data_IF_842793821060
#
_entry.id   IF_842793821060
#
_cell.length_a   1.000
_cell.length_b   1.000
_cell.length_c   1.000
_cell.angle_alpha   90.00
_cell.angle_beta   90.00
_cell.angle_gamma   90.00
#
_symmetry.space_group_name_H-M   'P 1'
#
loop_
_entity.id
_entity.type
_entity.pdbx_description
1 polymer ?
#
# COMPACT_ATOMS: atom_id res chain seq x y z
N UNK A 1 54.58 -1.00 -14.37
CA UNK A 1 52.98 -1.29 -13.81
C UNK A 1 52.29 -0.18 -13.15
N UNK A 2 53.26 1.28 -12.91
CA UNK A 2 52.30 2.12 -11.83
C UNK A 2 51.71 2.96 -12.30
N UNK A 3 51.64 3.01 -14.03
CA UNK A 3 51.03 4.28 -14.74
C UNK A 3 49.53 4.01 -15.31
N UNK A 4 49.14 3.35 -15.65
CA UNK A 4 47.78 2.46 -16.03
C UNK A 4 46.98 2.63 -14.37
N UNK A 5 47.35 1.92 -13.20
CA UNK A 5 46.50 1.94 -11.98
C UNK A 5 46.16 3.15 -11.38
N UNK A 6 47.49 4.30 -11.44
CA UNK A 6 47.13 5.63 -11.71
C UNK A 6 46.35 6.48 -11.95
N UNK A 7 46.36 6.11 -13.63
CA UNK A 7 45.28 6.99 -14.45
C UNK A 7 43.80 6.58 -13.96
N UNK A 8 43.43 4.44 -13.72
CA UNK A 8 42.26 4.30 -13.30
C UNK A 8 41.79 5.13 -12.39
N UNK A 9 42.68 5.19 -10.91
CA UNK A 9 41.71 5.95 -9.95
C UNK A 9 41.97 7.62 -9.39
N UNK A 10 42.73 8.03 -10.75
CA UNK A 10 42.18 9.39 -11.34
C UNK A 10 40.73 9.46 -11.92
N UNK A 11 40.96 8.73 -12.73
CA UNK A 11 39.58 8.88 -13.59
C UNK A 11 38.35 8.56 -12.48
N UNK A 12 38.52 7.60 -11.75
CA UNK A 12 37.54 7.43 -10.53
C UNK A 12 37.28 8.60 -9.48
N UNK A 13 38.20 8.98 -9.38
CA UNK A 13 37.63 9.84 -8.43
C UNK A 13 37.32 11.05 -9.14
N UNK A 14 37.98 11.58 -10.37
CA UNK A 14 36.72 12.62 -11.15
C UNK A 14 35.66 12.01 -11.35
N UNK A 15 34.99 10.79 -11.58
CA UNK A 15 33.42 10.22 -11.54
C UNK A 15 32.73 10.87 -10.21
N UNK A 16 33.30 9.97 -8.79
CA UNK A 16 33.16 10.58 -7.84
C UNK A 16 32.77 12.11 -7.29
N UNK A 17 33.70 12.83 -7.85
CA UNK A 17 32.99 14.39 -7.63
C UNK A 17 32.38 15.11 -8.20
N UNK A 18 32.19 14.19 -9.73
CA UNK A 18 31.35 15.12 -10.57
C UNK A 18 29.63 14.29 -10.04
N UNK A 19 29.59 13.24 -9.70
CA UNK A 19 28.38 12.59 -8.49
C UNK A 19 28.26 13.16 -7.97
N UNK A 20 28.96 14.33 -7.15
CA UNK A 20 29.12 14.69 -5.51
C UNK A 20 28.37 16.00 -6.43
N UNK A 21 28.79 17.14 -6.91
CA UNK A 21 28.40 17.88 -7.02
C UNK A 21 27.22 18.21 -7.97
N UNK A 22 27.03 17.04 -9.07
CA UNK A 22 25.45 16.88 -9.39
C UNK A 22 24.35 16.30 -8.27
N UNK A 23 24.59 15.63 -7.19
CA UNK A 23 23.83 15.99 -6.47
C UNK A 23 23.52 17.19 -5.53
N UNK A 24 24.75 17.84 -4.98
CA UNK A 24 24.98 18.98 -4.77
C UNK A 24 23.97 20.19 -5.30
N UNK A 25 24.13 20.32 -6.55
CA UNK A 25 23.45 21.26 -7.43
C UNK A 25 21.93 20.85 -7.67
N UNK A 26 21.50 19.75 -7.72
CA UNK A 26 19.82 18.63 -7.57
C UNK A 26 18.81 19.49 -6.09
N UNK A 27 20.34 19.19 -4.84
CA UNK A 27 19.47 19.63 -3.85
C UNK A 27 19.32 21.18 -3.68
N UNK A 28 20.03 22.06 -4.62
CA UNK A 28 20.18 23.38 -4.43
C UNK A 28 19.06 24.14 -5.19
N UNK A 29 19.00 23.43 -6.82
CA UNK A 29 17.17 23.25 -6.84
C UNK A 29 16.65 23.29 -6.70
N UNK A 30 16.11 21.93 -5.70
CA UNK A 30 14.84 21.54 -4.91
C UNK A 30 14.60 22.14 -3.42
N UNK A 31 15.39 22.46 -3.35
CA UNK A 31 15.36 23.49 -1.66
C UNK A 31 14.50 24.41 -1.88
N UNK A 32 14.32 25.44 -2.83
CA UNK A 32 13.42 26.35 -2.79
C UNK A 32 11.71 26.04 -2.62
N UNK A 33 11.78 24.97 -3.36
CA UNK A 33 10.19 23.69 -3.43
C UNK A 33 10.16 22.93 -1.92
N UNK A 34 11.12 22.61 -1.35
CA UNK A 34 11.38 22.10 -0.51
C UNK A 34 10.99 23.12 0.87
N UNK A 35 11.55 24.59 0.73
CA UNK A 35 11.43 25.20 1.85
C UNK A 35 9.60 25.72 1.87
N UNK A 36 9.17 26.07 0.50
CA UNK A 36 7.63 26.16 0.11
C UNK A 36 6.63 25.11 0.84
N UNK A 37 6.85 24.15 0.43
CA UNK A 37 6.39 22.75 1.25
C UNK A 37 6.50 22.85 2.95
N UNK A 38 7.48 23.29 3.52
CA UNK A 38 7.51 23.34 5.14
C UNK A 38 6.94 24.83 5.30
N UNK A 39 6.59 25.86 4.87
CA UNK A 39 5.97 26.96 5.18
C UNK A 39 4.20 26.95 4.85
N UNK A 40 4.32 26.20 3.72
CA UNK A 40 2.38 25.37 3.49
C UNK A 40 2.22 24.22 4.70
N UNK A 41 3.14 24.02 5.67
CA UNK A 41 2.75 22.54 6.35
C UNK A 41 2.58 21.37 5.53
N UNK A 42 2.77 21.32 4.04
CA UNK A 42 2.72 20.10 3.30
C UNK A 42 3.64 18.69 4.10
N UNK A 43 4.99 19.28 3.91
CA UNK A 43 6.18 18.64 4.53
C UNK A 43 6.38 19.01 5.75
N UNK A 44 6.87 18.25 7.02
CA UNK A 44 7.25 18.95 7.83
C UNK A 44 8.84 18.14 8.16
N UNK A 45 9.42 18.76 8.81
CA UNK A 45 10.73 18.22 9.04
C UNK A 45 12.11 19.13 8.45
N UNK A 46 13.27 18.84 8.77
CA UNK A 46 14.31 19.50 8.03
C UNK A 46 15.12 18.48 7.06
N UNK A 47 15.85 19.37 5.85
CA UNK A 47 16.83 18.46 4.71
C UNK A 47 17.89 17.79 5.79
N UNK A 48 18.12 17.72 7.04
CA UNK A 48 19.21 17.10 7.41
C UNK A 48 18.41 15.83 8.32
N UNK A 49 17.32 15.80 8.42
CA UNK A 49 16.55 15.60 9.41
C UNK A 49 16.34 13.50 8.56
N UNK A 50 16.76 12.54 9.66
CA UNK A 50 16.41 11.12 8.88
C UNK A 50 15.56 10.34 9.19
N UNK A 51 14.40 11.45 8.98
CA UNK A 51 12.58 11.13 8.62
C UNK A 51 11.77 12.90 8.45
N UNK A 52 10.91 12.72 7.43
CA UNK A 52 10.17 13.68 7.05
C UNK A 52 9.02 13.41 7.73
N UNK A 53 7.87 14.30 8.13
CA UNK A 53 6.41 13.82 7.83
C UNK A 53 5.56 14.06 6.75
N UNK A 54 4.89 13.57 6.01
CA UNK A 54 4.23 14.14 5.12
C UNK A 54 2.83 13.37 5.01
N UNK A 55 1.57 14.07 5.30
CA UNK A 55 -0.07 13.40 5.17
C UNK A 55 0.06 13.00 6.60
N UNK A 56 0.78 13.55 7.90
CA UNK A 56 0.51 12.83 9.06
C UNK A 56 1.50 11.62 9.37
N UNK A 57 2.49 11.48 8.38
CA UNK A 57 2.90 10.13 8.35
C UNK A 57 4.73 10.57 8.24
N UNK A 58 4.85 9.60 8.92
CA UNK A 58 6.78 9.49 8.66
C UNK A 58 7.10 8.86 7.34
N UNK A 59 8.61 9.17 6.94
CA UNK A 59 8.93 8.85 5.88
C UNK A 59 10.23 8.32 6.22
N UNK A 60 11.18 8.10 6.79
CA UNK A 60 11.98 7.53 7.13
C UNK A 60 13.32 7.53 5.95
N UNK A 61 14.22 8.05 6.13
CA UNK A 61 15.58 7.93 5.73
C UNK A 61 16.41 6.95 6.26
N UNK A 62 16.25 5.25 6.23
CA UNK A 62 17.08 4.76 7.13
C UNK A 62 17.55 3.80 6.86
N UNK A 63 18.55 3.12 7.29
CA UNK A 63 19.42 1.67 6.48
C UNK A 63 18.31 0.70 6.14
N UNK A 64 18.12 -0.70 5.83
CA UNK A 64 17.07 -1.66 5.78
C UNK A 64 17.10 -2.76 7.03
N UNK A 65 18.59 -2.43 7.90
CA UNK A 65 18.65 -3.09 9.02
C UNK A 65 18.57 -2.13 10.14
N UNK A 66 18.32 -2.48 11.41
CA UNK A 66 18.43 -1.76 12.63
C UNK A 66 19.85 -1.58 13.16
N UNK A 67 20.18 -1.53 14.57
CA UNK A 67 20.86 -1.27 15.48
C UNK A 67 21.07 -2.55 15.66
N UNK A 68 20.38 -3.71 15.80
CA UNK A 68 20.56 -5.23 16.11
C UNK A 68 20.94 -5.76 14.76
N UNK A 69 20.78 -5.25 13.24
CA UNK A 69 21.10 -6.36 12.33
C UNK A 69 19.79 -6.93 11.97
N UNK A 70 18.50 -6.53 12.69
CA UNK A 70 17.31 -7.27 12.14
C UNK A 70 16.55 -6.00 11.04
N UNK A 71 15.43 -6.78 10.06
CA UNK A 71 15.04 -5.97 8.98
C UNK A 71 13.78 -4.69 9.53
N UNK A 72 14.58 -3.39 9.36
CA UNK A 72 13.46 -2.33 9.73
C UNK A 72 11.86 -2.89 8.92
N UNK A 73 11.15 -3.06 10.34
CA UNK A 73 9.44 -2.95 9.38
C UNK A 73 8.70 -1.53 9.86
N UNK A 74 7.36 -1.73 9.65
CA UNK A 74 6.37 0.04 10.54
C UNK A 74 6.50 -0.47 12.02
N UNK A 75 6.85 -1.30 12.34
CA UNK A 75 6.90 -1.49 14.26
C UNK A 75 8.19 -1.56 14.66
N UNK A 76 9.12 -1.04 13.85
CA UNK A 76 10.37 -0.81 14.39
C UNK A 76 10.45 0.61 15.23
N UNK A 77 10.81 0.64 16.47
CA UNK A 77 11.49 1.15 17.06
C UNK A 77 12.41 2.76 16.65
N UNK A 78 11.73 4.09 16.52
CA UNK A 78 12.53 5.07 15.88
C UNK A 78 14.29 5.32 16.56
N UNK A 79 14.14 5.10 17.84
CA UNK A 79 15.67 5.07 18.63
C UNK A 79 16.76 3.50 17.77
N UNK A 80 15.38 2.21 17.34
CA UNK A 80 16.44 1.30 16.34
C UNK A 80 16.99 1.34 15.31
N UNK A 81 16.45 2.42 14.76
CA UNK A 81 16.81 2.93 13.52
C UNK A 81 18.14 3.25 12.76
N UNK A 82 18.78 2.90 11.97
CA UNK A 82 20.09 3.49 11.79
C UNK A 82 19.73 4.68 10.92
N UNK A 83 20.09 5.84 10.67
CA UNK A 83 19.99 6.89 9.93
C UNK A 83 21.07 6.42 8.49
N UNK A 84 20.54 6.98 7.26
CA UNK A 84 21.32 6.53 6.06
C UNK A 84 22.45 7.60 6.07
N UNK A 85 23.01 7.52 5.79
CA UNK A 85 24.26 8.48 5.77
C UNK A 85 24.64 8.92 3.96
N UNK A 86 25.10 10.01 4.00
CA UNK A 86 26.17 10.48 2.65
C UNK A 86 25.11 10.49 1.35
N UNK A 87 25.49 10.40 0.43
CA UNK A 87 24.94 10.48 -1.07
C UNK A 87 23.86 9.84 -1.32
N UNK A 88 23.55 8.59 -0.86
CA UNK A 88 22.21 7.67 -0.35
C UNK A 88 21.00 8.11 -0.01
N UNK A 89 21.30 9.19 0.73
CA UNK A 89 20.38 9.81 1.63
C UNK A 89 20.01 10.58 1.19
N UNK A 90 21.01 11.66 0.53
CA UNK A 90 20.44 12.87 -0.48
C UNK A 90 19.86 12.61 -1.99
N UNK A 91 19.96 11.18 -2.41
CA UNK A 91 19.36 10.80 -3.81
C UNK A 91 17.97 10.70 -3.01
N UNK A 92 18.03 9.62 -2.26
CA UNK A 92 16.61 9.39 -1.43
C UNK A 92 15.47 10.47 -1.40
N UNK A 93 15.97 11.18 -0.39
CA UNK A 93 15.51 12.74 -0.10
C UNK A 93 15.01 13.31 -1.77
N UNK A 94 15.64 13.47 -2.99
CA UNK A 94 15.38 14.03 -3.95
C UNK A 94 14.76 13.12 -4.58
N UNK A 95 14.81 11.81 -4.47
CA UNK A 95 13.56 10.79 -4.94
C UNK A 95 12.14 10.96 -4.47
N UNK A 96 12.44 11.33 -2.97
CA UNK A 96 11.20 11.32 -2.44
C UNK A 96 9.75 12.97 -2.93
N UNK A 97 10.96 13.78 -3.27
CA UNK A 97 10.40 14.98 -3.09
C UNK A 97 10.22 14.53 -4.95
N UNK A 98 10.44 14.45 -5.53
CA UNK A 98 9.71 13.95 -7.14
C UNK A 98 8.63 13.08 -6.84
N UNK A 99 8.26 12.54 -5.66
CA UNK A 99 7.09 11.76 -6.08
C UNK A 99 6.01 12.63 -5.30
N UNK A 100 6.66 13.33 -4.17
CA UNK A 100 5.46 14.17 -3.17
C UNK A 100 4.82 15.23 -4.38
N UNK A 101 5.96 16.15 -4.93
CA UNK A 101 5.55 17.08 -6.33
C UNK A 101 4.13 16.02 -6.93
N UNK A 102 4.78 14.89 -7.55
CA UNK A 102 3.46 14.55 -8.21
C UNK A 102 1.86 14.28 -7.48
N UNK A 103 1.71 15.00 -6.37
CA UNK A 103 0.80 14.16 -5.48
C UNK A 103 0.33 13.29 -5.09
N UNK A 104 1.60 11.95 -4.89
CA UNK A 104 1.20 10.66 -4.51
C UNK A 104 1.12 10.94 -2.84
N UNK A 105 0.31 10.06 -2.68
CA UNK A 105 -0.13 10.10 -0.77
C UNK A 105 1.14 9.44 -0.67
N UNK A 106 1.10 9.59 1.09
CA UNK A 106 2.35 9.23 1.54
C UNK A 106 2.71 7.76 1.18
N UNK A 107 1.30 6.70 1.70
CA UNK A 107 1.58 5.20 1.14
C UNK A 107 2.59 4.80 -0.10
N UNK A 108 1.98 5.67 -1.25
CA UNK A 108 2.44 5.34 -2.22
C UNK A 108 4.08 6.43 -3.03
N UNK A 109 4.17 6.91 -2.19
CA UNK A 109 5.49 7.72 -1.95
C UNK A 109 6.87 6.92 -1.24
N UNK A 110 6.11 6.01 -0.39
CA UNK A 110 6.78 5.26 0.75
C UNK A 110 7.39 4.02 -0.20
N UNK A 111 6.12 3.34 -0.72
CA UNK A 111 6.46 1.81 -1.54
C UNK A 111 7.10 2.52 -2.73
N UNK A 112 7.17 3.62 -3.51
CA UNK A 112 8.19 4.16 -5.03
C UNK A 112 8.91 4.50 -4.70
N UNK A 113 9.61 4.69 -3.09
CA UNK A 113 11.29 5.01 -2.70
C UNK A 113 11.70 3.76 -2.57
N UNK A 114 10.86 2.52 -2.13
CA UNK A 114 11.77 1.51 -1.44
C UNK A 114 12.54 1.14 -2.69
N UNK A 115 12.43 1.42 -3.62
CA UNK A 115 13.52 0.60 -4.50
C UNK A 115 14.94 1.17 -4.57
N UNK A 116 14.82 2.65 -4.34
CA UNK A 116 16.27 3.66 -3.52
C UNK A 116 16.80 2.60 -2.59
N UNK A 117 15.83 2.35 -1.38
CA UNK A 117 16.62 1.71 -0.32
C UNK A 117 17.06 0.47 -0.47
N UNK A 118 16.32 -0.45 -1.60
CA UNK A 118 17.05 -1.93 -1.47
C UNK A 118 17.91 -1.98 -2.27
N UNK A 119 18.39 -0.77 -3.72
CA UNK A 119 19.76 -1.03 -4.20
C UNK A 119 20.55 -0.26 -3.16
N UNK A 120 20.33 0.92 -2.62
CA UNK A 120 21.52 1.65 -1.54
C UNK A 120 21.94 0.04 -0.43
N UNK A 121 20.60 -0.31 -0.13
CA UNK A 121 21.28 -1.57 0.86
C UNK A 121 22.07 -2.90 -0.08
N UNK A 122 21.89 -3.08 -1.40
CA UNK A 122 22.30 -4.35 -1.87
C UNK A 122 24.19 -3.36 -2.41
N UNK A 123 24.47 -2.07 -2.35
CA UNK A 123 25.49 -1.77 -2.76
C UNK A 123 26.32 -1.37 -1.02
N UNK A 124 25.66 -1.79 0.37
CA UNK A 124 26.05 -1.42 1.51
C UNK A 124 26.27 0.05 1.79
N UNK A 125 25.51 0.92 0.71
CA UNK A 125 25.97 2.57 0.85
C UNK A 125 26.73 3.07 -0.16
N UNK A 126 27.47 2.22 -0.31
CA UNK A 126 28.90 2.91 -1.43
C UNK A 126 28.65 3.81 -2.55
N UNK A 127 29.37 4.61 -2.59
CA UNK A 127 29.04 5.70 -3.31
C UNK A 127 29.89 5.35 -4.65
N UNK A 128 30.57 4.88 -5.00
CA UNK A 128 31.28 4.35 -6.08
C UNK A 128 30.15 3.23 -6.64
N UNK A 129 29.52 2.27 -5.86
CA UNK A 129 28.40 1.92 -6.80
C UNK A 129 27.42 2.18 -7.65
N UNK A 130 27.34 3.64 -7.37
CA UNK A 130 26.59 4.20 -8.41
C UNK A 130 26.91 4.46 -9.70
N UNK A 131 28.46 4.67 -9.72
CA UNK A 131 29.02 5.52 -10.45
C UNK A 131 29.37 4.35 -11.27
N UNK A 132 29.61 3.09 -10.98
CA UNK A 132 29.66 1.79 -11.80
C UNK A 132 28.50 1.08 -12.37
N UNK A 133 27.14 1.59 -11.82
CA UNK A 133 25.46 1.14 -11.73
C UNK A 133 25.82 0.11 -13.03
N UNK A 134 25.17 -0.99 -13.29
CA UNK A 134 24.81 -1.67 -14.93
C UNK A 134 23.59 -2.66 -14.46
N UNK A 135 23.00 -3.12 -15.74
CA UNK A 135 21.71 -3.83 -15.22
C UNK A 135 22.13 -5.13 -14.80
N UNK A 136 23.11 -5.70 -14.82
CA UNK A 136 23.73 -6.93 -13.86
C UNK A 136 23.51 -6.80 -12.11
N UNK A 137 24.16 -5.56 -11.93
CA UNK A 137 24.11 -5.48 -10.41
C UNK A 137 22.49 -5.50 -10.19
N UNK A 138 21.28 -4.29 -11.01
CA UNK A 138 20.01 -4.86 -10.55
C UNK A 138 19.37 -6.23 -10.62
N UNK A 139 19.99 -6.82 -11.74
CA UNK A 139 19.35 -8.57 -12.02
C UNK A 139 19.97 -9.12 -10.30
N UNK A 140 20.88 -8.72 -9.73
CA UNK A 140 21.34 -9.58 -8.91
C UNK A 140 20.23 -9.41 -7.64
N UNK A 141 19.79 -7.74 -7.61
CA UNK A 141 18.81 -7.74 -6.64
C UNK A 141 17.76 -8.70 -6.18
N UNK A 142 16.94 -9.47 -6.44
CA UNK A 142 16.23 -10.31 -6.42
C UNK A 142 16.53 -11.75 -5.57
N UNK A 143 18.01 -12.03 -5.76
CA UNK A 143 18.61 -13.33 -5.03
C UNK A 143 18.91 -12.94 -3.29
N UNK A 144 19.08 -11.75 -3.25
CA UNK A 144 18.90 -10.73 -2.07
C UNK A 144 17.92 -11.04 -1.37
N UNK A 145 16.34 -10.50 -2.16
CA UNK A 145 15.51 -10.05 -1.33
C UNK A 145 14.51 -11.75 -0.78
N UNK A 146 14.99 -12.38 -2.03
CA UNK A 146 14.58 -13.71 -2.24
C UNK A 146 14.45 -13.83 -0.50
N UNK A 147 15.68 -13.88 0.18
CA UNK A 147 16.26 -14.17 1.86
C UNK A 147 15.20 -13.91 2.97
N UNK A 148 14.37 -12.55 2.20
CA UNK A 148 13.28 -11.83 3.34
C UNK A 148 12.00 -12.51 2.62
N UNK A 149 11.77 -11.88 1.59
CA UNK A 149 10.19 -11.81 0.81
C UNK A 149 9.59 -13.03 -0.13
N UNK A 150 8.42 -13.19 0.42
CA UNK A 150 8.16 -13.72 -1.25
C UNK A 150 7.60 -13.39 -2.15
N UNK A 151 8.05 -14.00 -3.53
CA UNK A 151 8.09 -14.09 -4.52
C UNK A 151 7.47 -12.51 -5.42
N UNK A 152 6.24 -12.55 -4.84
CA UNK A 152 5.36 -11.09 -5.36
C UNK A 152 5.79 -9.41 -4.61
N UNK A 153 6.53 -9.82 -3.48
CA UNK A 153 6.95 -8.82 -2.75
C UNK A 153 8.38 -8.52 -3.27
N UNK A 154 9.18 -9.20 -3.70
CA UNK A 154 10.62 -9.42 -4.55
C UNK A 154 10.42 -9.16 -5.99
N UNK A 155 9.59 -9.28 -6.56
CA UNK A 155 8.85 -8.64 -7.82
C UNK A 155 8.10 -7.24 -7.79
N UNK A 156 8.03 -6.87 -6.99
CA UNK A 156 7.19 -5.32 -6.55
C UNK A 156 9.07 -5.10 -6.15
N UNK A 157 9.61 -4.92 -5.47
CA UNK A 157 10.67 -4.40 -4.70
C UNK A 157 11.76 -4.36 -5.77
N UNK A 158 11.85 -5.45 -6.95
CA UNK A 158 12.89 -5.13 -8.22
C UNK A 158 12.29 -4.65 -9.16
N UNK A 159 11.19 -4.22 -9.03
CA UNK A 159 10.32 -3.32 -10.56
C UNK A 159 10.41 -1.75 -9.90
N UNK A 160 10.34 -1.40 -8.75
CA UNK A 160 10.30 0.09 -8.03
C UNK A 160 11.77 0.25 -8.23
N UNK A 161 12.88 -0.54 -7.87
CA UNK A 161 14.65 -0.36 -8.24
C UNK A 161 14.51 0.02 -9.87
N UNK A 162 13.80 -1.12 -10.53
CA UNK A 162 14.59 -0.86 -12.01
C UNK A 162 13.19 0.96 -12.26
N UNK A 163 12.44 0.74 -11.76
CA UNK A 163 11.58 2.24 -11.69
C UNK A 163 12.61 3.62 -11.51
N UNK A 164 13.54 3.31 -10.05
CA UNK A 164 13.81 4.25 -9.46
C UNK A 164 15.11 4.27 -10.48
N UNK A 165 16.33 3.42 -11.04
CA UNK A 165 17.27 3.91 -11.90
C UNK A 165 16.85 4.48 -13.08
N UNK A 166 15.46 4.20 -14.02
CA UNK A 166 15.13 4.94 -15.15
C UNK A 166 14.84 6.10 -15.26
N UNK A 167 13.83 6.32 -14.11
CA UNK A 167 13.35 7.53 -14.07
C UNK A 167 13.82 8.32 -13.55
N UNK A 168 14.51 8.70 -12.06
CA UNK A 168 15.84 9.34 -11.24
C UNK A 168 17.14 9.26 -12.00
N UNK A 169 18.08 7.65 -11.50
CA UNK A 169 19.07 8.17 -11.82
C UNK A 169 20.04 8.51 -13.29
N UNK A 170 18.81 7.60 -13.89
CA UNK A 170 19.70 7.85 -15.60
C UNK A 170 19.32 9.49 -15.86
N UNK A 171 18.22 9.70 -15.84
CA UNK A 171 17.66 11.31 -16.59
C UNK A 171 18.38 12.09 -15.69
N UNK A 172 18.59 11.80 -14.46
CA UNK A 172 19.47 12.91 -13.44
C UNK A 172 21.07 12.87 -14.06
N UNK A 173 21.56 12.03 -14.92
CA UNK A 173 22.98 11.57 -15.31
C UNK A 173 23.99 11.32 -13.80
N UNK A 174 22.85 11.15 -12.74
CA UNK A 174 23.76 10.32 -11.59
C UNK A 174 24.23 8.89 -11.87
N UNK A 175 23.96 8.42 -12.48
CA UNK A 175 24.43 7.38 -12.97
C UNK A 175 24.90 6.67 -14.71
N UNK A 176 25.45 5.72 -14.88
CA UNK A 176 25.45 5.63 -16.56
C UNK A 176 24.53 5.37 -17.01
N UNK A 177 24.59 5.69 -18.22
CA UNK A 177 23.16 5.61 -19.59
C UNK A 177 23.28 3.99 -19.73
N UNK A 178 22.49 3.45 -19.22
CA UNK A 178 21.88 2.09 -19.65
C UNK A 178 20.50 1.87 -20.02
N UNK A 179 20.04 0.78 -20.69
CA UNK A 179 18.94 0.29 -20.98
C UNK A 179 18.80 -0.62 -19.87
N UNK A 180 17.66 -0.01 -18.77
CA UNK A 180 16.94 -0.69 -17.77
C UNK A 180 16.02 -1.39 -17.87
N UNK A 181 15.66 -2.75 -17.55
CA UNK A 181 14.77 -3.53 -17.97
C UNK A 181 14.31 -4.42 -16.91
N UNK A 182 13.16 -4.65 -16.77
CA UNK A 182 12.29 -5.34 -15.75
C UNK A 182 13.00 -7.33 -16.55
N UNK A 183 13.34 -7.38 -15.93
CA UNK A 183 13.56 -8.90 -16.50
C UNK A 183 13.32 -10.42 -15.88
N UNK A 184 12.72 -9.64 -14.40
CA UNK A 184 11.90 -10.88 -13.45
C UNK A 184 10.42 -10.83 -14.47
N UNK A 185 10.38 -12.26 -14.35
CA UNK A 185 8.48 -12.50 -14.48
C UNK A 185 8.09 -12.46 -13.33
N UNK A 186 6.47 -11.66 -13.77
CA UNK A 186 5.54 -11.35 -12.93
C UNK A 186 5.26 -12.69 -11.88
N UNK A 187 5.07 -13.11 -10.77
CA UNK A 187 4.26 -13.73 -10.34
C UNK A 187 3.04 -13.96 -10.43
N UNK A 188 2.11 -12.70 -10.55
CA UNK A 188 1.12 -12.71 -10.78
C UNK A 188 0.35 -13.51 -12.27
N UNK A 189 1.32 -13.12 -13.17
CA UNK A 189 1.07 -13.53 -14.68
C UNK A 189 0.85 -15.31 -14.35
N UNK A 190 1.92 -16.09 -13.38
CA UNK A 190 1.42 -17.75 -13.34
C UNK A 190 0.31 -18.11 -12.72
N UNK A 191 -0.68 -17.07 -11.91
CA UNK A 191 -1.57 -17.44 -11.61
C UNK A 191 -2.69 -17.32 -12.68
N UNK A 192 -2.47 -17.06 -13.82
CA UNK A 192 -3.47 -17.69 -14.89
C UNK A 192 -3.15 -18.66 -15.33
N UNK A 193 -2.05 -19.31 -15.13
CA UNK A 193 -2.50 -21.00 -15.34
C UNK A 193 -3.02 -21.66 -13.93
N UNK A 194 -3.18 -21.27 -13.11
CA UNK A 194 -4.22 -21.88 -12.26
C UNK A 194 -5.71 -21.93 -12.83
N UNK A 195 -6.20 -23.57 -13.20
CA UNK A 195 -7.17 -23.97 -14.20
C UNK A 195 -8.68 -22.70 -13.64
N UNK A 196 -9.48 -22.57 -14.67
CA UNK A 196 -10.01 -21.50 -13.97
C UNK A 196 -11.40 -22.18 -13.20
N UNK A 197 -10.90 -24.15 -13.50
CA UNK A 197 -11.55 -24.87 -12.17
C UNK A 197 -11.14 -24.82 -10.51
N UNK A 198 -10.23 -24.40 -10.84
CA UNK A 198 -9.35 -24.51 -9.41
C UNK A 198 -9.29 -23.27 -8.50
N UNK A 199 -9.08 -22.22 -9.51
CA UNK A 199 -9.38 -20.90 -8.90
C UNK A 199 -11.57 -20.64 -8.54
N UNK A 200 -12.54 -21.60 -9.31
CA UNK A 200 -13.56 -21.46 -8.87
C UNK A 200 -13.30 -22.08 -7.43
N UNK A 201 -13.35 -23.84 -7.41
CA UNK A 201 -12.72 -24.18 -5.97
C UNK A 201 -12.76 -23.44 -5.32
N UNK A 202 -11.13 -22.84 -5.27
CA UNK A 202 -10.83 -21.74 -3.92
C UNK A 202 -12.08 -20.72 -3.48
N UNK A 203 -12.48 -20.02 -4.82
CA UNK A 203 -13.65 -19.16 -4.44
C UNK A 203 -14.98 -19.66 -3.71
N UNK A 204 -15.29 -21.13 -4.32
CA UNK A 204 -16.34 -21.59 -3.95
C UNK A 204 -16.46 -21.66 -2.19
N UNK A 205 -15.05 -22.41 -1.85
CA UNK A 205 -14.53 -22.98 -0.55
C UNK A 205 -14.60 -21.88 0.28
N UNK A 206 -13.61 -20.56 0.04
CA UNK A 206 -13.73 -19.20 0.82
C UNK A 206 -15.34 -19.41 0.59
N UNK A 207 -16.19 -18.89 -0.33
CA UNK A 207 -17.51 -18.36 0.23
C UNK A 207 -18.27 -19.65 0.89
N UNK A 208 -18.28 -20.29 1.09
CA UNK A 208 -19.04 -21.33 1.57
C UNK A 208 -18.40 -21.57 2.97
N UNK A 209 -17.26 -21.08 3.60
CA UNK A 209 -17.05 -21.20 4.95
C UNK A 209 -17.52 -19.51 5.46
N UNK A 210 -17.66 -18.72 4.43
CA UNK A 210 -17.86 -17.56 4.97
C UNK A 210 -19.82 -17.65 5.64
N UNK A 211 -20.03 -18.74 4.33
CA UNK A 211 -21.24 -18.31 4.47
C UNK A 211 -21.64 -19.14 5.81
N UNK A 212 -21.42 -20.05 6.20
CA UNK A 212 -21.80 -21.20 7.30
C UNK A 212 -21.61 -20.25 8.24
N UNK A 213 -20.03 -19.62 8.25
CA UNK A 213 -19.67 -18.95 9.96
C UNK A 213 -20.78 -17.57 9.83
N UNK A 214 -21.46 -17.09 8.79
CA UNK A 214 -22.52 -16.14 9.11
C UNK A 214 -23.70 -16.84 9.65
N UNK A 215 -24.01 -18.36 8.87
CA UNK A 215 -25.45 -18.52 9.20
C UNK A 215 -25.59 -18.90 10.75
N UNK A 216 -24.15 -19.50 11.38
CA UNK A 216 -23.99 -19.92 12.58
C UNK A 216 -23.66 -18.85 13.50
N UNK A 217 -23.42 -17.80 13.09
CA UNK A 217 -24.01 -16.50 14.12
C UNK A 217 -25.56 -16.45 14.15
N UNK A 218 -25.83 -15.84 13.22
CA UNK A 218 -27.06 -15.81 13.14
C UNK A 218 -28.31 -16.71 13.95
N UNK A 219 -28.07 -17.89 13.91
CA UNK A 219 -28.75 -19.14 14.62
C UNK A 219 -28.24 -18.61 15.94
N UNK A 220 -27.09 -18.66 16.33
CA UNK A 220 -26.86 -18.56 18.04
C UNK A 220 -27.68 -17.08 18.19
N UNK A 221 -27.82 -16.04 17.24
CA UNK A 221 -28.39 -14.63 17.84
C UNK A 221 -29.55 -14.77 17.91
N UNK A 222 -30.51 -16.15 16.58
CA UNK A 222 -32.00 -15.85 16.76
C UNK A 222 -32.20 -16.75 18.53
N UNK A 223 -31.46 -17.73 18.91
CA UNK A 223 -31.75 -18.34 19.79
C UNK A 223 -31.58 -17.36 21.80
N UNK A 224 -30.29 -17.26 21.17
CA UNK A 224 -30.00 -15.64 22.29
C UNK A 224 -31.60 -14.85 22.43
N UNK A 225 -32.17 -14.06 21.81
CA UNK A 225 -33.11 -13.67 21.12
C UNK A 225 -34.47 -14.19 21.67
N UNK A 226 -34.84 -15.63 21.29
CA UNK A 226 -35.99 -16.42 21.70
C UNK A 226 -35.47 -16.67 23.24
N UNK A 227 -34.79 -16.66 23.83
CA UNK A 227 -34.58 -16.88 25.44
C UNK A 227 -34.70 -15.74 25.62
N UNK A 228 -34.36 -14.55 25.51
CA UNK A 228 -34.67 -13.14 26.07
C UNK A 228 -36.42 -12.59 26.07
N UNK A 229 -36.95 -13.39 25.02
CA UNK A 229 -38.36 -13.12 24.85
C UNK A 229 -39.30 -14.27 25.58
N UNK A 230 -38.90 -15.26 25.50
CA UNK A 230 -39.45 -16.13 26.61
C UNK A 230 -39.06 -16.20 28.32
N UNK A 231 -38.26 -15.14 28.58
CA UNK A 231 -37.98 -13.97 29.90
C UNK A 231 -38.79 -13.01 30.04
N UNK A 232 -39.48 -12.37 28.85
CA UNK A 232 -40.22 -11.16 28.98
C UNK A 232 -39.20 -9.78 28.80
N UNK A 233 -38.17 -10.39 28.08
CA UNK A 233 -36.74 -9.34 27.99
C UNK A 233 -37.13 -8.64 26.40
N UNK A 234 -36.96 -7.45 26.10
CA UNK A 234 -37.19 -7.14 24.70
C UNK A 234 -35.78 -8.27 24.20
N UNK A 235 -36.08 -8.53 23.00
CA UNK A 235 -35.06 -9.01 21.85
C UNK A 235 -34.16 -8.09 21.59
N UNK A 236 -32.86 -8.29 22.77
CA UNK A 236 -31.39 -6.95 22.00
C UNK A 236 -30.21 -8.21 21.66
N UNK A 237 -29.54 -7.96 20.69
CA UNK A 237 -28.26 -8.69 20.47
C UNK A 237 -27.36 -9.13 21.71
N UNK A 238 -27.28 -10.56 23.04
CA UNK A 238 -26.60 -10.39 23.71
C UNK A 238 -25.50 -11.16 23.67
N UNK A 239 -25.20 -11.62 21.94
CA UNK A 239 -24.07 -11.78 21.30
C UNK A 239 -22.74 -10.89 20.98
N UNK A 240 -23.50 -9.07 20.86
CA UNK A 240 -23.34 -8.01 20.69
C UNK A 240 -22.57 -7.35 22.02
N UNK A 241 -21.13 -7.22 21.85
CA UNK A 241 -20.67 -6.42 22.97
C UNK A 241 -20.95 -4.68 23.03
N UNK A 242 -21.22 -4.07 21.46
CA UNK A 242 -21.58 -2.84 21.27
C UNK A 242 -21.99 -3.08 19.66
N UNK A 243 -22.61 -1.38 19.69
CA UNK A 243 -23.31 -1.15 18.95
C UNK A 243 -21.92 -1.40 17.52
N UNK A 244 -21.44 -1.19 17.86
CA UNK A 244 -20.31 -1.43 16.37
C UNK A 244 -20.26 -2.81 15.87
N UNK A 245 -19.89 -4.08 16.77
CA UNK A 245 -20.39 -5.17 16.54
C UNK A 245 -21.63 -5.42 15.78
N UNK A 246 -22.70 -4.67 16.25
CA UNK A 246 -23.81 -4.86 15.38
C UNK A 246 -23.73 -4.82 14.38
N UNK A 247 -23.43 -3.15 13.74
CA UNK A 247 -23.37 -2.40 12.49
C UNK A 247 -22.59 -3.46 11.80
N UNK A 248 -21.16 -3.89 12.11
CA UNK A 248 -20.27 -5.02 11.49
C UNK A 248 -21.11 -6.63 11.35
N UNK A 249 -22.13 -6.54 11.84
CA UNK A 249 -22.54 -8.24 11.51
C UNK A 249 -23.87 -7.50 10.16
N UNK A 250 -24.63 -6.37 10.68
CA UNK A 250 -25.51 -6.14 9.64
C UNK A 250 -24.93 -5.56 8.58
N UNK A 251 -23.82 -5.63 8.12
CA UNK A 251 -22.84 -5.11 7.04
C UNK A 251 -22.45 -6.32 6.15
N UNK A 252 -22.58 -7.78 6.80
CA UNK A 252 -22.38 -8.74 6.31
C UNK A 252 -23.23 -8.80 5.12
N UNK A 253 -24.15 -8.89 5.04
CA UNK A 253 -25.52 -9.32 3.77
C UNK A 253 -25.16 -8.24 2.65
N UNK A 254 -24.39 -7.11 2.87
CA UNK A 254 -24.61 -5.92 1.30
C UNK A 254 -22.76 -7.15 1.05
N UNK A 255 -22.06 -7.30 1.68
CA UNK A 255 -20.57 -7.83 1.38
C UNK A 255 -21.01 -9.17 0.44
N UNK A 256 -21.92 -9.62 0.67
CA UNK A 256 -22.20 -11.19 0.37
C UNK A 256 -23.46 -11.09 -1.04
N UNK A 257 -24.18 -10.39 -0.85
CA UNK A 257 -25.30 -10.17 -1.83
C UNK A 257 -24.61 -9.21 -3.09
N UNK A 258 -23.58 -8.25 -2.99
CA UNK A 258 -23.26 -7.68 -3.50
C UNK A 258 -21.80 -7.61 -4.19
N UNK A 259 -21.11 -8.38 -3.12
CA UNK A 259 -19.75 -8.22 -3.35
C UNK A 259 -18.56 -6.91 -3.00
N UNK A 260 -19.04 -6.03 -2.44
CA UNK A 260 -18.92 -4.64 -2.12
C UNK A 260 -17.81 -5.06 -1.42
N UNK A 261 -17.02 -3.67 -1.60
CA UNK A 261 -15.49 -3.40 -0.54
C UNK A 261 -16.22 -3.14 0.59
N UNK A 262 -15.18 -3.12 1.58
CA UNK A 262 -15.37 -2.15 2.75
C UNK A 262 -15.52 -0.80 2.55
N UNK A 263 -15.04 -0.33 2.29
CA UNK A 263 -15.12 1.15 2.01
C UNK A 263 -16.60 1.47 1.21
N UNK A 264 -16.93 0.74 0.03
CA UNK A 264 -18.21 1.06 -0.44
C UNK A 264 -19.15 0.66 0.35
N UNK A 265 -19.26 -0.41 1.51
CA UNK A 265 -20.42 -0.13 2.38
C UNK A 265 -20.31 1.00 3.08
N UNK A 266 -18.90 0.89 4.05
CA UNK A 266 -19.03 2.37 4.64
C UNK A 266 -19.48 3.75 4.37
N UNK A 267 -19.55 3.66 2.89
CA UNK A 267 -19.96 4.68 2.16
C UNK A 267 -21.37 4.85 1.42
N UNK A 268 -22.38 3.78 1.95
CA UNK A 268 -23.47 3.41 1.75
C UNK A 268 -24.49 4.64 2.40
N UNK A 269 -25.32 5.53 1.83
CA UNK A 269 -26.08 6.47 1.89
C UNK A 269 -27.33 5.89 2.48
N UNK A 270 -27.54 6.04 3.48
CA UNK A 270 -28.96 5.97 3.83
C UNK A 270 -30.27 5.65 3.05
N UNK A 271 -30.47 6.16 2.40
CA UNK A 271 -31.19 5.96 1.20
C UNK A 271 -30.84 5.34 -0.19
N UNK A 272 -29.77 4.62 0.28
CA UNK A 272 -29.34 3.48 -0.88
C UNK A 272 -29.98 2.56 -1.04
N UNK A 273 -31.16 2.33 -0.48
CA UNK A 273 -32.14 0.86 -0.65
C UNK A 273 -33.01 1.96 -1.42
N UNK A 274 -33.83 1.42 -2.91
CA UNK A 274 -35.11 1.57 -3.47
C UNK A 274 -35.69 0.49 -3.96
N UNK A 275 -37.21 0.80 -4.16
CA UNK A 275 -38.15 0.02 -4.94
C UNK A 275 -38.05 0.97 -6.49
N UNK A 276 -37.71 -0.45 -7.45
CA UNK A 276 -38.42 0.03 -9.07
C UNK A 276 -40.00 -0.45 -8.93
N UNK A 277 -40.72 0.08 -9.45
CA UNK A 277 -41.91 0.01 -9.84
C UNK A 277 -42.28 -0.58 -11.05
N UNK A 278 -41.14 -0.16 -11.74
CA UNK A 278 -41.24 -0.78 -13.43
C UNK A 278 -40.80 -2.17 -13.46
N UNK A 279 -40.00 -2.74 -12.50
CA UNK A 279 -39.55 -4.05 -12.76
C UNK A 279 -39.87 -4.80 -11.21
N UNK A 280 -40.67 -3.98 -10.84
CA UNK A 280 -41.13 -4.79 -9.38
C UNK A 280 -39.97 -5.22 -8.22
N UNK A 281 -38.95 -4.72 -8.51
CA UNK A 281 -37.38 -4.91 -7.47
C UNK A 281 -37.11 -4.22 -6.62
N UNK A 282 -36.10 -4.75 -5.44
CA UNK A 282 -35.50 -3.72 -4.73
C UNK A 282 -34.13 -3.41 -5.68
N UNK A 283 -33.65 -2.68 -5.56
CA UNK A 283 -32.02 -1.90 -6.01
C UNK A 283 -31.19 -1.13 -4.60
N UNK A 284 -29.91 -1.28 -4.68
CA UNK A 284 -29.36 -0.81 -3.93
C UNK A 284 -27.99 -0.12 -4.92
N UNK A 285 -28.22 1.33 -4.26
CA UNK A 285 -27.59 2.28 -4.93
C UNK A 285 -25.99 2.45 -4.29
N UNK A 286 -24.87 2.21 -5.16
CA UNK A 286 -23.37 2.36 -4.64
C UNK A 286 -22.76 3.22 -5.25
N UNK A 287 -22.02 4.03 -4.38
CA UNK A 287 -21.07 4.79 -4.96
C UNK A 287 -19.65 4.12 -5.05
N UNK A 288 -19.16 3.63 -6.19
CA UNK A 288 -18.08 3.04 -6.01
C UNK A 288 -16.50 3.67 -6.06
N UNK A 289 -15.57 2.95 -5.40
CA UNK A 289 -14.12 3.54 -4.80
C UNK A 289 -13.46 4.70 -5.87
N UNK A 290 -14.02 3.68 -6.80
CA UNK A 290 -13.23 4.48 -8.57
C UNK A 290 -13.78 5.97 -9.05
N UNK A 291 -14.84 6.31 -8.34
CA UNK A 291 -15.49 6.97 -8.91
C UNK A 291 -16.43 7.16 -10.18
N UNK A 292 -16.61 6.10 -10.40
CA UNK A 292 -17.55 5.63 -11.34
C UNK A 292 -19.10 6.07 -11.00
N UNK A 293 -19.78 6.41 -12.01
CA UNK A 293 -21.36 7.05 -11.46
C UNK A 293 -22.29 5.71 -10.55
N UNK A 294 -22.60 6.26 -9.97
CA UNK A 294 -23.75 5.47 -9.07
C UNK A 294 -24.34 4.15 -9.88
N UNK A 295 -23.87 3.18 -9.34
CA UNK A 295 -24.42 2.26 -9.56
C UNK A 295 -25.71 1.35 -9.34
N UNK A 296 -27.35 1.36 -9.98
CA UNK A 296 -28.22 0.67 -8.96
C UNK A 296 -27.94 -0.83 -9.71
N UNK A 297 -27.81 -1.53 -8.45
CA UNK A 297 -27.62 -2.60 -8.67
C UNK A 297 -29.17 -3.93 -7.40
N UNK A 298 -29.67 -4.66 -8.79
CA UNK A 298 -30.82 -5.50 -8.24
C UNK A 298 -30.61 -6.33 -7.00
N UNK A 299 -31.30 -6.10 -5.64
CA UNK A 299 -31.32 -6.70 -4.93
C UNK A 299 -31.61 -8.39 -4.95
N UNK A 300 -31.16 -9.14 -5.10
CA UNK A 300 -30.97 -10.69 -5.21
C UNK A 300 -31.98 -10.98 -4.31
N UNK A 301 -33.08 -11.95 -4.55
CA UNK A 301 -34.19 -12.22 -3.78
C UNK A 301 -34.05 -13.44 -2.97
N UNK A 302 -33.22 -13.96 -3.06
CA UNK A 302 -32.90 -15.01 -1.33
C UNK A 302 -31.95 -14.01 -0.19
N UNK A 303 -31.87 -12.45 -0.49
CA UNK A 303 -31.37 -11.41 0.04
C UNK A 303 -32.10 -10.89 0.74
N UNK A 304 -33.11 -10.23 -0.20
CA UNK A 304 -34.01 -9.47 -0.23
C UNK A 304 -34.35 -9.10 1.27
N UNK A 305 -35.20 -9.81 1.91
CA UNK A 305 -35.70 -9.85 3.63
C UNK A 305 -34.64 -9.17 4.59
N UNK A 306 -33.03 -10.08 4.37
CA UNK A 306 -32.11 -9.68 5.06
C UNK A 306 -31.94 -8.48 5.16
N UNK A 307 -31.50 -7.81 3.66
CA UNK A 307 -30.85 -6.93 3.67
C UNK A 307 -31.93 -5.63 3.98
N UNK A 308 -32.87 -5.83 3.52
CA UNK A 308 -34.37 -4.62 4.20
C UNK A 308 -33.94 -4.29 5.71
N UNK A 309 -33.96 -5.83 6.25
CA UNK A 309 -34.42 -5.98 7.83
C UNK A 309 -32.94 -5.01 8.74
N UNK A 310 -31.65 -5.45 7.63
CA UNK A 310 -30.07 -5.29 7.93
C UNK A 310 -30.20 -3.97 7.97
N UNK A 311 -30.84 -2.90 6.37
CA UNK A 311 -30.59 -1.87 6.21
C UNK A 311 -31.58 -0.24 6.97
N UNK A 312 -32.58 -1.41 7.51
CA UNK A 312 -33.87 -0.98 8.83
C UNK A 312 -33.21 -0.57 9.97
N UNK A 313 -32.24 -1.98 10.64
CA UNK A 313 -32.08 -1.61 11.61
C UNK A 313 -30.41 -0.60 11.65
N UNK A 314 -29.84 -0.65 10.85
CA UNK A 314 -28.65 -0.02 10.49
C UNK A 314 -29.20 1.73 10.78
N UNK A 315 -29.99 1.55 10.03
CA UNK A 315 -30.78 3.57 10.70
C UNK A 315 -30.79 3.56 11.99
N UNK A 316 -31.97 2.68 12.31
CA UNK A 316 -32.40 2.87 13.97
C UNK A 316 -30.97 3.12 14.52
N UNK A 317 -29.91 2.46 14.18
CA UNK A 317 -28.65 2.31 15.20
C UNK A 317 -27.91 4.00 14.88
N UNK A 318 -27.57 4.12 13.81
CA UNK A 318 -27.23 5.62 13.11
C UNK A 318 -27.97 6.74 13.31
N UNK A 319 -28.92 6.73 12.91
CA UNK A 319 -30.31 8.06 12.91
C UNK A 319 -29.85 8.88 14.00
N UNK A 320 -29.66 8.70 15.06
CA UNK A 320 -29.38 9.32 16.45
C UNK A 320 -28.31 10.21 16.51
N UNK A 321 -27.58 9.69 15.58
CA UNK A 321 -26.07 10.85 15.19
C UNK A 321 -25.93 11.51 14.16
#
# INVERSE_FOLDING_TARGET
MNSVTQLGQHRFNKQQTRLLDAVKELIKEELPTFKSMQENKTLIGEWDDFYWTYQNKNIYFTKRYDITGELVTGKTPVEARVPMDGIWCDIAKLYTLVHIKKGKVNKSVVASIAGCFWLADHFNYELDSIITLKQADIDELPSTLDKHFAKRSVFEKYKETVAFVKTFLVPKKLCPSFATKVKLANPANKQNDVTTEEYQKRRDKKFNVDIDKYIGIAKRRFEADQTLIAEGKAATYPVMKSGYDELRFLAIPFFMAFGLRLGEVCRLHKDCIGFDETNERWYLRVLTEKGELASARPVPLMWQEIILESHKRILEITDPF
#
